data_IF_599065739018
#
_entry.id   IF_599065739018
#
_cell.length_a   1.000
_cell.length_b   1.000
_cell.length_c   1.000
_cell.angle_alpha   90.00
_cell.angle_beta   90.00
_cell.angle_gamma   90.00
#
_symmetry.space_group_name_H-M   'P 1'
#
loop_
_entity.id
_entity.type
_entity.pdbx_description
1 polymer ?
#
# COMPACT_ATOMS: atom_id res chain seq x y z
N UNK A 1 -2.21 16.44 -11.45
CA UNK A 1 -3.69 15.90 -10.72
C UNK A 1 -3.49 14.96 -9.59
N UNK A 2 -3.33 15.92 -7.93
CA UNK A 2 -3.02 14.87 -7.35
C UNK A 2 -4.35 13.79 -7.06
N UNK A 3 -4.69 12.87 -6.25
CA UNK A 3 -5.65 12.38 -5.81
C UNK A 3 -7.01 12.84 -5.22
N UNK A 4 -6.31 14.01 -4.16
CA UNK A 4 -8.04 14.60 -3.93
C UNK A 4 -8.28 15.85 -4.34
N UNK A 5 -7.95 16.08 -5.79
CA UNK A 5 -8.43 17.51 -6.54
C UNK A 5 -9.40 17.34 -7.41
N UNK A 6 -10.05 17.93 -7.80
CA UNK A 6 -11.33 18.14 -8.25
C UNK A 6 -10.92 17.36 -9.65
N UNK A 7 -11.78 16.35 -9.93
CA UNK A 7 -11.69 15.60 -11.58
C UNK A 7 -12.15 16.46 -12.89
N UNK A 8 -10.78 16.38 -13.28
CA UNK A 8 -10.65 17.19 -15.06
C UNK A 8 -11.31 16.94 -16.13
N UNK A 9 -12.68 16.12 -15.82
CA UNK A 9 -13.80 15.47 -16.41
C UNK A 9 -14.70 16.32 -15.62
N UNK A 10 -14.63 17.76 -15.16
CA UNK A 10 -15.80 18.80 -14.90
C UNK A 10 -16.89 18.38 -13.61
N UNK A 11 -16.81 17.32 -13.26
CA UNK A 11 -18.08 16.41 -12.07
C UNK A 11 -18.10 16.99 -11.08
N UNK A 12 -16.97 17.56 -11.12
CA UNK A 12 -16.76 18.77 -9.29
C UNK A 12 -16.69 17.87 -8.03
N UNK A 13 -16.02 16.30 -8.96
CA UNK A 13 -15.57 15.35 -7.89
C UNK A 13 -14.38 14.90 -7.44
N UNK A 14 -14.06 14.76 -6.44
CA UNK A 14 -12.71 14.55 -6.18
C UNK A 14 -12.16 13.20 -7.34
N UNK A 15 -10.75 13.45 -8.11
CA UNK A 15 -10.63 12.13 -8.74
C UNK A 15 -10.48 11.01 -8.30
N UNK A 16 -10.15 10.57 -7.00
CA UNK A 16 -10.34 9.26 -6.31
C UNK A 16 -11.82 8.77 -6.55
N UNK A 17 -12.61 9.58 -6.64
CA UNK A 17 -13.95 9.15 -6.17
C UNK A 17 -14.61 9.46 -7.81
N UNK A 18 -14.01 9.67 -8.97
CA UNK A 18 -14.25 9.64 -10.88
C UNK A 18 -13.73 8.73 -11.36
N UNK A 19 -12.35 9.11 -11.58
CA UNK A 19 -11.22 8.47 -12.63
C UNK A 19 -10.19 7.73 -12.11
N UNK A 20 -10.24 7.70 -10.84
CA UNK A 20 -8.77 6.83 -10.18
C UNK A 20 -9.63 5.33 -10.28
N UNK A 21 -10.93 5.21 -10.43
CA UNK A 21 -11.16 3.53 -10.29
C UNK A 21 -10.83 3.19 -11.70
N UNK A 22 -10.90 4.22 -12.48
CA UNK A 22 -11.29 3.40 -14.23
C UNK A 22 -9.64 3.30 -14.56
N UNK A 23 -8.61 4.25 -14.08
CA UNK A 23 -7.45 4.70 -14.42
C UNK A 23 -6.66 3.19 -13.41
N UNK A 24 -7.29 2.85 -12.43
CA UNK A 24 -6.44 1.41 -11.91
C UNK A 24 -6.93 0.48 -12.58
N UNK A 25 -8.33 0.74 -12.89
CA UNK A 25 -8.82 -1.11 -13.50
C UNK A 25 -7.69 -0.83 -15.14
N UNK A 26 -7.63 -0.03 -15.91
CA UNK A 26 -6.56 0.09 -17.04
C UNK A 26 -5.50 0.02 -16.74
N UNK A 27 -4.68 0.29 -15.86
CA UNK A 27 -3.77 -0.28 -15.70
C UNK A 27 -3.56 -1.37 -15.15
N UNK A 28 -4.35 -2.25 -13.85
CA UNK A 28 -4.52 -3.83 -13.98
C UNK A 28 -4.43 -4.35 -14.97
N UNK A 29 -5.29 -4.02 -16.25
CA UNK A 29 -5.58 -4.65 -17.38
C UNK A 29 -3.93 -4.51 -18.46
N UNK A 30 -3.29 -3.40 -18.66
CA UNK A 30 -2.18 -2.92 -18.92
C UNK A 30 -1.21 -4.29 -18.08
N UNK A 31 -1.03 -4.28 -17.22
CA UNK A 31 0.00 -5.07 -16.15
C UNK A 31 -0.44 -6.54 -16.96
N UNK A 32 -1.57 -6.85 -16.84
CA UNK A 32 -1.90 -8.08 -17.40
C UNK A 32 -1.61 -8.55 -18.68
N UNK A 33 -2.13 -7.52 -19.52
CA UNK A 33 -1.59 -8.02 -20.55
C UNK A 33 0.14 -7.38 -21.08
N UNK A 34 0.74 -6.64 -19.98
CA UNK A 34 2.26 -6.75 -19.87
C UNK A 34 3.03 -7.98 -19.47
N UNK A 35 2.23 -8.76 -18.34
CA UNK A 35 2.86 -9.70 -17.40
C UNK A 35 2.80 -10.88 -18.92
N UNK A 36 1.58 -10.84 -19.72
CA UNK A 36 1.65 -12.37 -21.18
C UNK A 36 2.70 -11.59 -21.83
N UNK A 37 3.00 -10.39 -22.04
CA UNK A 37 3.85 -10.00 -23.20
C UNK A 37 5.58 -10.52 -22.73
N UNK A 38 5.89 -10.10 -21.36
CA UNK A 38 6.65 -10.10 -20.52
C UNK A 38 7.15 -11.81 -20.48
N UNK A 39 6.49 -12.65 -20.78
CA UNK A 39 6.60 -14.36 -20.74
C UNK A 39 7.30 -15.07 -21.96
N UNK A 40 7.35 -14.13 -23.27
CA UNK A 40 7.92 -14.39 -24.49
C UNK A 40 9.90 -14.20 -24.65
N UNK A 41 10.48 -13.57 -23.15
CA UNK A 41 11.70 -13.46 -22.91
C UNK A 41 12.20 -14.24 -22.15
N UNK A 42 12.84 -16.04 -22.75
CA UNK A 42 13.74 -16.56 -21.67
C UNK A 42 14.32 -15.82 -21.01
N UNK A 43 14.48 -16.32 -19.59
CA UNK A 43 15.22 -16.50 -18.76
C UNK A 43 17.03 -16.27 -18.87
N UNK A 44 17.48 -15.13 -18.46
CA UNK A 44 19.27 -15.55 -17.14
C UNK A 44 18.85 -16.50 -15.92
N UNK A 45 18.62 -17.32 -16.41
CA UNK A 45 19.60 -18.27 -14.86
C UNK A 45 20.07 -17.40 -14.00
N UNK A 46 19.58 -17.71 -12.63
CA UNK A 46 20.73 -17.38 -10.95
C UNK A 46 19.73 -15.52 -10.93
N UNK A 47 19.12 -15.88 -9.89
CA UNK A 47 18.64 -15.55 -9.00
C UNK A 47 17.99 -16.30 -7.94
N UNK A 48 18.58 -17.79 -7.67
CA UNK A 48 18.02 -18.00 -6.07
C UNK A 48 18.62 -16.59 -5.44
N UNK A 49 17.83 -16.36 -4.42
CA UNK A 49 17.72 -14.61 -3.31
C UNK A 49 18.44 -15.60 -2.41
N UNK A 50 19.83 -14.98 -2.24
CA UNK A 50 20.05 -15.02 -1.09
C UNK A 50 19.69 -15.40 0.01
N UNK A 51 20.02 -16.11 0.91
CA UNK A 51 19.11 -15.95 2.41
C UNK A 51 19.21 -14.69 3.45
N UNK A 52 17.93 -13.91 3.26
CA UNK A 52 18.03 -12.82 3.66
C UNK A 52 19.27 -12.72 4.76
N UNK A 53 19.98 -11.37 5.06
CA UNK A 53 21.06 -11.03 6.11
C UNK A 53 20.39 -11.21 7.18
N UNK A 54 20.84 -12.04 8.60
CA UNK A 54 19.85 -11.75 9.64
C UNK A 54 20.07 -10.60 9.83
N UNK A 55 18.45 -10.08 10.69
CA UNK A 55 18.16 -8.61 11.45
C UNK A 55 19.17 -8.24 12.52
N UNK A 56 19.59 -6.66 12.04
CA UNK A 56 20.63 -6.43 13.09
C UNK A 56 20.03 -6.48 13.97
N UNK A 57 20.52 -6.94 15.00
CA UNK A 57 20.51 -6.74 16.37
C UNK A 57 20.82 -5.03 17.39
N UNK A 58 20.71 -4.04 16.83
CA UNK A 58 21.05 -2.95 17.31
C UNK A 58 20.21 -2.81 18.31
N UNK A 59 20.34 -2.49 20.06
CA UNK A 59 20.04 -1.86 21.27
C UNK A 59 19.46 -0.53 20.38
N UNK A 60 18.31 0.14 19.82
CA UNK A 60 18.14 0.72 19.14
C UNK A 60 17.22 1.61 20.90
N UNK A 61 18.03 2.65 21.36
CA UNK A 61 17.53 3.17 22.81
C UNK A 61 16.06 3.71 22.61
N UNK A 62 15.50 4.29 21.23
CA UNK A 62 14.40 4.47 21.06
C UNK A 62 13.18 3.62 20.62
N UNK A 63 13.63 2.12 20.64
CA UNK A 63 12.54 1.20 20.45
C UNK A 63 12.93 0.42 22.00
N UNK A 64 11.90 1.16 22.95
CA UNK A 64 11.78 1.21 24.30
C UNK A 64 11.40 -0.64 24.18
N UNK A 65 11.87 -1.09 25.45
CA UNK A 65 11.85 -2.25 25.90
C UNK A 65 10.00 -3.08 25.29
N UNK A 66 9.90 -3.70 24.64
CA UNK A 66 9.15 -4.26 24.07
C UNK A 66 8.11 -5.12 24.84
N UNK A 67 6.86 -4.06 25.16
CA UNK A 67 5.97 -4.25 26.35
C UNK A 67 5.32 -5.13 25.54
N UNK A 68 5.37 -6.55 26.54
CA UNK A 68 5.17 -7.96 26.48
C UNK A 68 3.49 -7.94 27.17
N UNK A 69 3.40 -6.86 27.46
CA UNK A 69 1.67 -6.51 28.07
C UNK A 69 1.25 -5.66 26.99
N UNK A 70 0.86 -6.44 25.79
CA UNK A 70 0.36 -5.65 24.45
C UNK A 70 -0.98 -4.61 24.59
N UNK A 71 -1.26 -4.13 23.93
CA UNK A 71 -1.61 -3.29 24.02
C UNK A 71 -3.64 -3.96 23.69
N UNK A 72 -3.78 -3.76 25.51
CA UNK A 72 -4.99 -3.88 25.51
C UNK A 72 -5.60 -2.90 24.85
N UNK A 73 -7.04 -3.37 24.59
CA UNK A 73 -7.68 -2.33 23.46
C UNK A 73 -8.41 -2.37 24.81
N UNK A 74 -8.12 -1.12 25.11
CA UNK A 74 -9.30 0.00 26.21
C UNK A 74 -10.34 0.61 25.11
N UNK A 75 -11.80 -0.41 24.90
CA UNK A 75 -12.86 0.14 24.42
C UNK A 75 -13.11 1.38 24.66
N UNK A 76 -12.62 2.39 24.70
CA UNK A 76 -13.27 3.48 24.86
C UNK A 76 -14.55 4.01 24.15
N UNK A 77 -15.69 3.69 24.38
CA UNK A 77 -16.84 4.62 24.20
C UNK A 77 -16.71 5.71 23.43
N UNK A 78 -17.31 5.69 22.15
CA UNK A 78 -17.03 6.89 21.33
C UNK A 78 -18.37 8.31 21.85
N UNK A 79 -18.00 8.90 22.62
CA UNK A 79 -18.67 9.82 23.33
C UNK A 79 -19.81 10.28 21.99
N UNK A 80 -20.56 9.35 21.55
CA UNK A 80 -22.20 10.42 20.90
C UNK A 80 -22.38 10.96 21.65
N UNK A 81 -22.82 12.26 21.44
CA UNK A 81 -24.19 13.57 22.34
C UNK A 81 -23.37 14.71 22.88
N UNK A 82 -23.31 15.81 22.45
CA UNK A 82 -23.68 17.18 22.50
C UNK A 82 -24.13 17.81 21.41
N UNK A 83 -25.36 18.45 21.79
CA UNK A 83 -26.16 19.30 20.77
C UNK A 83 -25.59 20.99 21.05
#
# INVERSE_FOLDING_TARGET
>A
MGRNDACHCGSGKKYKQCHLAKDEAAERAAREKAAAQTAATPEPEAQRPAPAPPKHNTRQPWKGQQNTRGFGKLNIPRRSGGS
#
